data_IF_576337969189
#
_entry.id   IF_576337969189
#
_cell.length_a   1.000
_cell.length_b   1.000
_cell.length_c   1.000
_cell.angle_alpha   90.00
_cell.angle_beta   90.00
_cell.angle_gamma   90.00
#
_symmetry.space_group_name_H-M   'P 1'
#
loop_
_entity.id
_entity.type
_entity.pdbx_description
1 polymer ?
#
# COMPACT_ATOMS: atom_id res chain seq x y z
N UNK A 1 -61.23 -71.15 -1.55
CA UNK A 1 -60.74 -70.22 -1.05
C UNK A 1 -59.99 -69.57 -1.92
N UNK A 2 -60.13 -68.34 -2.38
CA UNK A 2 -59.07 -68.08 -3.67
C UNK A 2 -57.83 -66.95 -2.82
N UNK A 3 -57.06 -67.21 -2.78
CA UNK A 3 -56.04 -66.67 -2.52
C UNK A 3 -55.67 -65.14 -3.23
N UNK A 4 -55.95 -63.71 -2.99
CA UNK A 4 -55.20 -62.57 -3.78
C UNK A 4 -54.06 -62.24 -3.45
N UNK A 5 -53.14 -62.48 -4.16
CA UNK A 5 -51.79 -61.43 -3.70
C UNK A 5 -51.75 -60.63 -4.26
N UNK A 6 -51.68 -59.18 -3.69
CA UNK A 6 -51.38 -57.80 -4.07
C UNK A 6 -49.93 -57.50 -3.85
N UNK A 7 -50.11 -57.02 -5.24
CA UNK A 7 -48.38 -56.79 -5.50
C UNK A 7 -48.39 -55.26 -5.67
N UNK A 8 -47.91 -54.61 -4.59
CA UNK A 8 -47.18 -53.39 -4.24
C UNK A 8 -45.96 -53.05 -5.34
N UNK A 9 -46.20 -52.14 -5.84
CA UNK A 9 -45.15 -51.50 -6.87
C UNK A 9 -44.51 -50.05 -6.26
N UNK A 10 -43.18 -50.28 -5.64
CA UNK A 10 -42.24 -49.37 -5.34
C UNK A 10 -42.26 -48.22 -6.25
N UNK A 11 -42.92 -47.17 -6.18
CA UNK A 11 -42.46 -45.92 -6.97
C UNK A 11 -41.18 -45.37 -6.12
N UNK A 12 -39.80 -45.53 -6.79
CA UNK A 12 -39.19 -44.92 -6.43
C UNK A 12 -38.99 -43.31 -6.77
N UNK A 13 -38.63 -42.44 -5.73
CA UNK A 13 -38.85 -40.55 -6.21
C UNK A 13 -38.06 -40.43 -6.92
N UNK A 14 -38.53 -39.12 -8.07
CA UNK A 14 -37.29 -38.66 -8.95
C UNK A 14 -36.29 -38.12 -7.70
N UNK A 15 -35.19 -38.63 -8.29
CA UNK A 15 -33.91 -37.66 -7.55
C UNK A 15 -33.44 -36.94 -7.92
N UNK A 16 -33.48 -35.76 -6.55
CA UNK A 16 -33.10 -34.20 -6.88
C UNK A 16 -31.98 -33.93 -7.67
N UNK A 17 -32.32 -32.90 -8.53
CA UNK A 17 -31.27 -32.63 -9.29
C UNK A 17 -31.10 -30.92 -9.18
N UNK A 18 -31.47 -30.42 -8.06
CA UNK A 18 -31.63 -28.77 -7.29
C UNK A 18 -30.49 -28.72 -6.73
N UNK A 19 -29.46 -29.39 -6.01
CA UNK A 19 -28.10 -29.42 -5.40
C UNK A 19 -27.42 -29.01 -6.23
N UNK A 20 -27.14 -29.45 -7.65
CA UNK A 20 -25.67 -29.17 -8.66
C UNK A 20 -25.78 -27.51 -8.78
N UNK A 21 -27.10 -26.87 -9.28
CA UNK A 21 -27.34 -25.88 -9.55
C UNK A 21 -26.88 -24.50 -9.05
N UNK A 22 -27.09 -24.97 -7.29
CA UNK A 22 -26.97 -23.66 -6.07
C UNK A 22 -25.47 -23.74 -5.83
N UNK A 23 -24.47 -24.93 -6.03
CA UNK A 23 -23.04 -24.25 -6.00
C UNK A 23 -22.43 -24.25 -6.99
N UNK A 24 -23.11 -24.62 -8.66
CA UNK A 24 -22.13 -23.57 -9.61
C UNK A 24 -22.29 -21.74 -9.42
N UNK A 25 -24.28 -21.70 -9.07
CA UNK A 25 -23.91 -20.10 -9.31
C UNK A 25 -23.29 -19.74 -7.58
N UNK A 26 -23.27 -20.24 -6.60
CA UNK A 26 -22.05 -19.69 -5.52
C UNK A 26 -20.84 -19.52 -6.18
N UNK A 27 -20.16 -20.58 -6.85
CA UNK A 27 -18.36 -20.15 -7.29
C UNK A 27 -18.67 -19.33 -8.63
N UNK A 28 -20.04 -19.26 -9.47
CA UNK A 28 -19.14 -18.10 -10.23
C UNK A 28 -19.47 -16.89 -9.76
N UNK A 29 -20.28 -16.84 -8.41
CA UNK A 29 -20.52 -15.37 -8.35
C UNK A 29 -19.07 -15.29 -6.83
N UNK A 30 -18.54 -16.39 -6.66
CA UNK A 30 -16.68 -16.15 -5.84
C UNK A 30 -15.90 -15.41 -7.21
N UNK A 31 -16.10 -15.86 -8.01
CA UNK A 31 -15.22 -15.31 -9.43
C UNK A 31 -15.72 -14.40 -9.72
N UNK A 32 -16.90 -13.45 -9.43
CA UNK A 32 -16.45 -12.01 -9.66
C UNK A 32 -15.62 -11.35 -9.03
N UNK A 33 -13.89 -11.94 -8.20
CA UNK A 33 -13.37 -11.31 -7.84
C UNK A 33 -12.81 -10.11 -8.19
N UNK A 34 -12.58 -9.44 -7.19
CA UNK A 34 -11.31 -8.33 -7.18
C UNK A 34 -10.90 -8.04 -8.47
N UNK A 35 -11.97 -6.83 -9.13
CA UNK A 35 -11.27 -5.97 -10.39
C UNK A 35 -10.21 -5.45 -9.42
N UNK A 36 -8.69 -5.16 -10.13
CA UNK A 36 -7.88 -4.32 -9.73
C UNK A 36 -8.49 -3.20 -9.61
N UNK A 37 -8.48 -2.28 -8.75
CA UNK A 37 -8.83 -0.75 -8.28
C UNK A 37 -7.52 0.14 -8.39
N UNK A 38 -7.27 1.00 -9.11
CA UNK A 38 -6.32 1.95 -9.09
C UNK A 38 -7.00 3.29 -9.10
N UNK A 39 -6.24 4.39 -8.14
CA UNK A 39 -6.11 5.64 -8.28
C UNK A 39 -4.87 5.91 -8.63
N UNK A 40 -4.61 7.51 -9.48
CA UNK A 40 -3.79 7.68 -9.96
C UNK A 40 -3.35 9.19 -9.63
N UNK A 41 -2.42 10.20 -9.20
CA UNK A 41 -2.69 11.54 -9.16
C UNK A 41 -1.41 11.83 -9.98
N UNK A 42 -1.23 13.29 -10.68
CA UNK A 42 -0.40 13.71 -11.77
C UNK A 42 -0.21 14.88 -10.54
N UNK A 43 1.04 15.02 -10.13
CA UNK A 43 1.91 16.18 -9.60
C UNK A 43 2.42 17.34 -10.73
N UNK A 44 2.79 18.66 -10.45
CA UNK A 44 3.39 19.46 -11.48
C UNK A 44 5.14 18.66 -11.32
N UNK A 45 5.35 19.39 -12.40
CA UNK A 45 7.28 18.79 -12.41
C UNK A 45 7.80 20.67 -12.14
N UNK A 46 8.68 20.53 -11.62
CA UNK A 46 9.42 21.46 -10.52
C UNK A 46 9.46 22.07 -9.34
N UNK A 47 8.28 21.40 -8.95
CA UNK A 47 7.85 22.16 -7.24
C UNK A 47 8.96 21.35 -6.38
N UNK A 48 9.26 20.20 -6.67
CA UNK A 48 9.94 19.65 -5.26
C UNK A 48 11.67 20.45 -5.03
N UNK A 49 11.12 20.54 -3.25
CA UNK A 49 12.52 21.67 -2.82
C UNK A 49 12.61 21.25 -1.26
N UNK A 50 13.99 20.97 -1.16
CA UNK A 50 14.49 21.12 -0.28
C UNK A 50 13.97 22.12 1.18
N UNK A 51 13.88 21.64 2.09
CA UNK A 51 13.47 22.72 3.58
C UNK A 51 14.09 23.99 3.88
N UNK A 52 15.30 24.19 2.97
CA UNK A 52 15.93 25.09 3.05
C UNK A 52 15.40 26.18 1.28
N UNK A 53 14.76 26.05 0.69
CA UNK A 53 13.95 26.28 -0.39
C UNK A 53 14.83 25.77 -1.75
N UNK A 54 15.99 25.36 -1.42
CA UNK A 54 16.80 25.02 -3.30
C UNK A 54 15.58 24.27 -3.69
N UNK A 55 16.06 24.05 -5.18
CA UNK A 55 15.26 23.40 -5.69
C UNK A 55 16.12 21.70 -5.73
N UNK A 56 15.19 20.83 -5.22
CA UNK A 56 15.57 19.16 -5.53
C UNK A 56 15.56 18.28 -6.51
N UNK A 57 16.72 17.36 -6.75
CA UNK A 57 17.00 16.56 -7.79
C UNK A 57 15.25 16.70 -8.26
N UNK A 58 15.79 15.95 -9.95
CA UNK A 58 14.59 15.55 -10.17
C UNK A 58 13.90 14.55 -10.09
N UNK A 59 15.01 13.31 -9.49
CA UNK A 59 14.99 11.95 -9.27
C UNK A 59 14.10 12.25 -7.87
N UNK A 60 14.00 13.34 -7.16
CA UNK A 60 13.05 13.39 -5.91
C UNK A 60 11.74 14.18 -6.45
N UNK A 61 11.74 14.48 -7.64
CA UNK A 61 10.85 15.54 -7.84
C UNK A 61 9.29 14.34 -8.41
N UNK A 62 8.70 14.31 -7.70
CA UNK A 62 7.21 13.32 -8.16
C UNK A 62 6.34 13.59 -9.34
N UNK A 63 6.11 13.01 -10.72
CA UNK A 63 5.36 13.55 -11.70
C UNK A 63 4.01 12.82 -11.40
N UNK A 64 3.68 11.77 -11.09
CA UNK A 64 2.86 10.79 -11.00
C UNK A 64 3.06 9.77 -9.86
N UNK A 65 2.24 10.09 -8.38
CA UNK A 65 1.85 8.28 -7.85
C UNK A 65 0.76 7.60 -8.36
N UNK A 66 0.47 6.38 -8.29
CA UNK A 66 -0.84 5.71 -8.10
C UNK A 66 -1.10 4.52 -7.04
N UNK A 67 -2.18 3.73 -6.94
CA UNK A 67 -1.87 3.05 -5.93
C UNK A 67 -2.77 2.04 -6.26
N UNK A 68 -2.39 0.97 -6.78
CA UNK A 68 -3.32 -0.61 -7.14
C UNK A 68 -3.88 -1.25 -5.76
N UNK A 69 -4.99 -1.51 -6.00
CA UNK A 69 -5.53 -2.45 -5.22
C UNK A 69 -5.75 -3.62 -5.68
N UNK A 70 -5.23 -5.15 -5.55
CA UNK A 70 -5.84 -6.59 -5.98
C UNK A 70 -5.44 -7.12 -5.14
N UNK A 71 -5.08 -8.54 -5.31
CA UNK A 71 -4.36 -9.51 -3.91
C UNK A 71 -3.72 -9.15 -3.83
N UNK A 72 -2.17 -8.56 -3.99
CA UNK A 72 -1.45 -7.50 -3.99
C UNK A 72 -1.72 -6.37 -3.66
N UNK A 73 -0.91 -4.95 -3.05
CA UNK A 73 -1.08 -3.83 -3.14
C UNK A 73 0.08 -3.24 -3.95
N UNK A 74 0.00 -2.66 -5.14
CA UNK A 74 1.36 -2.05 -6.22
C UNK A 74 1.04 -0.68 -5.78
N UNK A 75 2.18 -0.03 -5.08
CA UNK A 75 2.52 1.38 -5.25
C UNK A 75 3.38 1.70 -6.53
N UNK A 76 3.41 2.87 -7.22
CA UNK A 76 4.16 3.02 -8.45
C UNK A 76 4.50 4.75 -7.77
N UNK A 77 5.56 4.88 -8.14
CA UNK A 77 6.14 6.34 -8.32
C UNK A 77 6.93 6.82 -9.48
N UNK A 78 6.27 7.40 -10.39
CA UNK A 78 7.45 7.99 -11.91
C UNK A 78 7.94 9.68 -11.51
N UNK A 79 8.86 9.54 -11.47
CA UNK A 79 10.17 10.89 -10.76
C UNK A 79 10.49 11.55 -12.23
N UNK A 80 10.40 13.17 -12.14
CA UNK A 80 10.90 13.71 -13.07
C UNK A 80 12.68 13.22 -13.43
N UNK A 81 13.42 12.86 -12.84
CA UNK A 81 14.59 12.29 -13.14
C UNK A 81 14.69 10.80 -13.48
N UNK A 82 15.82 10.92 -13.72
CA UNK A 82 16.64 8.93 -13.67
C UNK A 82 16.96 8.86 -12.40
N UNK A 83 16.65 7.44 -12.51
CA UNK A 83 16.92 6.64 -10.68
C UNK A 83 18.21 5.59 -11.14
N UNK A 84 18.40 5.57 -12.73
CA UNK A 84 19.75 4.60 -13.22
C UNK A 84 21.16 4.80 -12.52
N UNK A 85 21.06 6.02 -12.26
CA UNK A 85 22.55 6.50 -11.26
C UNK A 85 22.03 7.63 -10.20
N UNK A 86 22.23 7.04 -9.38
CA UNK A 86 21.72 8.21 -8.06
C UNK A 86 23.09 8.17 -7.32
N UNK A 87 23.24 9.62 -6.64
CA UNK A 87 24.02 10.05 -5.64
C UNK A 87 23.85 9.18 -4.49
N UNK A 88 25.15 9.24 -3.82
CA UNK A 88 24.93 8.62 -2.58
C UNK A 88 24.38 10.20 -1.51
N UNK A 89 23.04 9.68 -0.64
CA UNK A 89 22.41 10.56 -0.02
C UNK A 89 23.81 11.43 0.72
N UNK A 90 23.53 12.45 0.65
CA UNK A 90 24.33 13.43 1.57
C UNK A 90 24.46 12.76 3.55
N UNK A 91 25.43 13.52 3.75
CA UNK A 91 25.31 12.75 5.50
C UNK A 91 25.84 11.08 5.56
N UNK A 92 26.16 10.74 6.70
CA UNK A 92 26.61 9.46 7.31
C UNK A 92 25.82 8.17 6.94
N UNK A 93 25.45 7.39 6.48
CA UNK A 93 24.18 6.28 6.17
C UNK A 93 23.16 7.45 5.70
N UNK A 94 22.63 8.72 4.90
CA UNK A 94 22.04 9.01 4.42
C UNK A 94 21.24 7.91 3.37
N UNK A 95 19.43 8.47 3.42
CA UNK A 95 19.00 7.48 2.72
C UNK A 95 17.66 8.75 1.85
N UNK A 96 17.80 8.12 0.74
CA UNK A 96 16.91 8.85 -0.24
C UNK A 96 15.44 7.90 0.06
N UNK A 97 14.15 8.30 -0.05
CA UNK A 97 12.97 7.93 0.43
C UNK A 97 12.03 8.11 -0.43
N UNK A 98 11.17 7.13 -0.96
CA UNK A 98 10.10 7.29 -1.60
C UNK A 98 9.01 6.62 -0.97
N UNK A 99 8.43 7.59 -0.05
CA UNK A 99 7.59 6.94 0.87
C UNK A 99 5.66 7.09 0.56
N UNK A 100 5.17 5.88 0.82
CA UNK A 100 3.40 5.75 0.59
C UNK A 100 2.95 6.38 2.74
N UNK A 101 1.92 6.94 2.35
CA UNK A 101 1.71 6.61 4.33
C UNK A 101 0.14 6.26 3.68
N UNK A 102 -0.39 5.29 4.47
CA UNK A 102 -1.59 4.60 4.29
C UNK A 102 -2.33 4.62 5.57
N UNK A 103 -3.42 5.96 5.35
CA UNK A 103 -4.49 6.09 6.45
C UNK A 103 -5.62 5.13 6.03
N UNK A 104 -5.71 4.31 7.05
CA UNK A 104 -6.90 3.25 6.71
C UNK A 104 -8.45 3.52 7.61
N UNK A 105 -8.44 4.09 8.43
CA UNK A 105 -9.68 4.20 9.11
C UNK A 105 -9.91 6.61 9.31
N UNK A 106 -8.92 6.93 8.45
CA UNK A 106 -8.92 8.23 8.74
C UNK A 106 -9.33 9.15 10.15
N UNK A 107 -8.55 8.31 11.15
CA UNK A 107 -7.95 8.68 12.50
C UNK A 107 -7.13 10.16 11.96
N UNK A 108 -6.76 10.52 13.03
CA UNK A 108 -5.77 11.85 12.89
C UNK A 108 -4.76 11.07 14.34
N UNK A 109 -4.83 10.09 14.91
CA UNK A 109 -4.19 9.22 16.09
C UNK A 109 -3.78 8.20 15.31
N UNK A 110 -2.61 7.76 15.62
CA UNK A 110 -1.44 9.04 16.53
C UNK A 110 -1.26 9.85 15.62
N UNK A 111 -0.66 10.93 16.51
CA UNK A 111 0.19 12.45 15.77
C UNK A 111 0.72 11.97 15.16
N UNK A 112 1.03 11.69 13.56
CA UNK A 112 1.52 11.26 12.48
C UNK A 112 2.92 11.00 13.01
N UNK A 113 3.47 10.04 12.31
CA UNK A 113 5.16 10.84 11.80
C UNK A 113 5.98 12.25 11.99
N UNK A 114 6.90 12.21 12.44
CA UNK A 114 7.96 13.48 12.55
C UNK A 114 7.95 14.37 11.15
N UNK A 115 6.95 14.15 10.04
CA UNK A 115 6.80 14.69 8.90
C UNK A 115 5.80 16.14 9.21
N UNK A 116 6.42 17.22 8.16
CA UNK A 116 5.28 18.29 8.06
C UNK A 116 3.98 18.13 8.82
N UNK A 117 3.71 19.34 9.66
CA UNK A 117 2.20 18.73 10.32
C UNK A 117 1.17 18.80 9.72
N UNK A 118 0.31 17.84 9.58
CA UNK A 118 -0.82 17.44 8.41
C UNK A 118 -0.75 16.21 7.47
N UNK A 119 0.01 16.33 7.39
CA UNK A 119 0.63 15.16 5.85
C UNK A 119 0.23 13.54 6.04
N UNK A 120 0.90 13.66 7.57
CA UNK A 120 0.81 11.87 7.44
C UNK A 120 -0.16 11.43 8.86
N UNK A 121 -0.53 12.69 9.74
CA UNK A 121 -1.60 12.26 10.93
C UNK A 121 -2.16 11.20 10.55
N UNK A 122 -2.31 10.08 11.54
CA UNK A 122 -2.76 9.10 11.66
C UNK A 122 -2.64 7.74 10.41
N UNK A 123 -1.87 7.59 9.55
CA UNK A 123 -1.12 6.58 8.73
C UNK A 123 -1.11 5.66 9.87
N UNK A 124 -1.22 4.25 9.67
CA UNK A 124 -1.49 3.01 10.22
C UNK A 124 -0.16 2.33 9.28
N UNK A 125 -0.12 2.41 8.39
CA UNK A 125 1.36 1.95 7.40
C UNK A 125 1.62 2.95 6.68
N UNK A 126 2.92 2.59 6.91
CA UNK A 126 3.80 3.08 5.79
C UNK A 126 4.51 2.28 4.58
N UNK A 127 4.95 2.19 3.35
CA UNK A 127 5.36 1.61 2.95
C UNK A 127 6.58 2.29 1.58
N UNK A 128 7.53 2.19 1.91
CA UNK A 128 8.76 2.79 1.42
C UNK A 128 9.82 2.22 0.47
N UNK A 129 10.24 3.28 -0.44
CA UNK A 129 11.33 2.64 -1.28
C UNK A 129 12.75 3.22 -0.94
N UNK A 130 13.49 2.62 -0.69
CA UNK A 130 14.65 3.53 0.09
C UNK A 130 16.13 3.41 -0.64
N UNK A 131 16.54 4.17 -1.01
CA UNK A 131 17.74 4.39 -1.55
C UNK A 131 19.00 4.56 -0.61
N UNK A 132 20.45 3.76 -0.11
CA UNK A 132 20.81 3.96 0.40
C UNK A 132 22.77 4.49 -0.02
N UNK A 133 22.58 4.65 -1.00
CA UNK A 133 23.34 5.09 -1.89
C UNK A 133 23.84 3.75 -2.92
N UNK A 134 23.86 2.98 -2.57
CA UNK A 134 24.24 1.37 -2.76
C UNK A 134 22.92 1.00 -3.22
N UNK A 135 21.84 0.35 -2.86
CA UNK A 135 20.72 -0.48 -3.59
C UNK A 135 19.41 -0.12 -2.83
N UNK A 136 18.76 -0.11 -3.95
CA UNK A 136 17.19 0.06 -3.71
C UNK A 136 17.04 -1.35 -2.43
N UNK A 137 16.10 -0.74 -1.81
CA UNK A 137 15.45 -1.64 -0.15
C UNK A 137 13.82 -1.51 -0.34
N UNK A 138 13.19 -1.99 -0.13
CA UNK A 138 11.86 -1.62 -0.17
C UNK A 138 11.17 -2.33 1.69
N UNK A 139 10.67 -1.45 1.90
CA UNK A 139 9.73 -1.30 3.46
C UNK A 139 8.00 -1.21 3.79
N UNK A 140 7.81 -2.20 4.09
CA UNK A 140 6.36 -1.97 5.25
C UNK A 140 6.18 -1.41 6.44
N UNK A 141 6.26 -0.49 7.10
CA UNK A 141 5.51 -0.36 8.47
C UNK A 141 4.05 -0.66 8.70
N UNK A 142 4.23 -1.34 9.58
CA UNK A 142 2.83 -1.54 10.68
C UNK A 142 3.18 -0.95 11.46
N UNK A 143 2.79 0.18 12.20
CA UNK A 143 2.05 0.72 13.49
C UNK A 143 1.28 0.61 14.36
N UNK A 144 0.15 -0.15 13.64
CA UNK A 144 -0.76 -0.73 14.51
C UNK A 144 -0.26 -0.61 16.06
N UNK A 145 0.83 -1.69 16.62
CA UNK A 145 0.96 -2.42 17.54
C UNK A 145 1.15 -1.64 18.34
N UNK A 146 2.53 -0.53 18.08
CA UNK A 146 2.88 0.96 18.47
C UNK A 146 2.01 1.99 19.06
N UNK A 147 0.29 2.02 18.51
CA UNK A 147 -0.52 2.28 18.69
C UNK A 147 -1.47 2.07 20.27
N UNK A 148 -0.99 0.74 20.67
CA UNK A 148 -1.06 0.14 21.89
C UNK A 148 -0.49 -0.02 23.01
N UNK A 149 1.20 0.33 22.54
CA UNK A 149 2.06 0.72 23.71
C UNK A 149 3.23 -0.45 22.99
N UNK A 150 2.81 -1.14 22.09
CA UNK A 150 3.95 -2.02 21.65
C UNK A 150 4.90 -1.59 20.53
N UNK A 151 5.55 -2.32 19.86
CA UNK A 151 6.19 -1.72 18.45
C UNK A 151 5.91 -1.97 17.14
N UNK A 152 6.13 -0.77 16.52
CA UNK A 152 5.70 -1.12 14.89
C UNK A 152 6.72 -2.00 14.77
N UNK A 153 5.50 -2.97 13.50
CA UNK A 153 6.41 -4.31 12.64
C UNK A 153 6.77 -3.52 11.60
N UNK A 154 7.88 -4.38 10.97
CA UNK A 154 9.22 -4.24 9.96
C UNK A 154 9.36 -5.40 8.61
N UNK A 155 8.79 -5.14 7.98
CA UNK A 155 8.60 -6.35 7.08
C UNK A 155 9.34 -5.62 5.98
N UNK A 156 10.03 -6.43 5.23
CA UNK A 156 11.03 -6.43 4.08
C UNK A 156 9.87 -6.34 2.73
N UNK A 157 9.93 -6.00 1.57
CA UNK A 157 8.87 -6.05 0.52
C UNK A 157 9.49 -5.61 -1.18
N UNK A 158 9.37 -6.28 -1.87
CA UNK A 158 10.28 -6.02 -2.81
C UNK A 158 9.81 -4.50 -3.49
N UNK A 159 10.58 -3.72 -4.58
CA UNK A 159 10.89 -2.99 -4.95
C UNK A 159 11.58 -3.08 -6.60
N UNK A 160 10.85 -2.53 -7.52
CA UNK A 160 11.93 -2.75 -8.71
C UNK A 160 11.86 -1.76 -9.61
N UNK A 161 12.92 -0.96 -9.76
CA UNK A 161 13.33 0.59 -10.26
C UNK A 161 13.75 0.32 -12.02
N UNK A 162 13.02 0.99 -12.34
CA UNK A 162 13.91 0.93 -14.10
C UNK A 162 13.19 2.60 -14.37
N UNK A 163 14.43 3.25 -15.01
CA UNK A 163 14.60 4.78 -15.43
C UNK A 163 14.24 5.68 -14.67
N UNK A 164 12.34 6.27 -14.58
CA UNK A 164 12.28 7.84 -14.12
C UNK A 164 11.20 6.49 -13.14
N UNK A 165 10.81 5.18 -12.87
CA UNK A 165 9.83 4.37 -12.16
C UNK A 165 10.32 3.77 -11.07
N UNK A 166 9.50 3.93 -9.87
CA UNK A 166 9.60 2.82 -9.01
C UNK A 166 7.92 2.00 -8.74
N UNK A 167 8.53 0.79 -8.40
CA UNK A 167 7.46 0.27 -8.05
C UNK A 167 7.40 -0.97 -7.20
N UNK A 168 7.05 -0.71 -6.20
CA UNK A 168 6.67 -1.22 -4.67
C UNK A 168 5.34 -2.18 -4.65
N UNK A 169 5.81 -3.42 -4.32
CA UNK A 169 4.74 -4.70 -4.17
C UNK A 169 4.47 -5.18 -2.43
N UNK A 170 3.44 -4.87 -2.28
CA UNK A 170 3.01 -5.30 -0.86
C UNK A 170 2.52 -6.69 -1.12
N UNK A 171 3.20 -8.07 -0.34
CA UNK A 171 2.81 -9.21 -1.16
C UNK A 171 1.47 -9.38 -0.28
N UNK A 172 0.49 -10.57 -1.07
CA UNK A 172 -0.69 -10.87 -0.61
C UNK A 172 -1.06 -11.26 1.04
N UNK A 173 -0.19 -11.92 1.30
CA UNK A 173 -0.71 -12.18 2.84
C UNK A 173 -0.86 -10.56 3.88
N UNK A 174 0.33 -9.59 3.68
CA UNK A 174 0.87 -8.33 4.07
C UNK A 174 -0.51 -7.17 3.57
N UNK A 175 -0.88 -6.98 2.19
CA UNK A 175 -2.04 -6.61 1.78
C UNK A 175 -3.21 -7.35 2.37
N UNK A 176 -3.53 -8.31 2.70
CA UNK A 176 -5.03 -9.09 3.05
C UNK A 176 -4.99 -7.88 4.23
N UNK A 177 -4.10 -7.69 4.94
CA UNK A 177 -3.88 -7.69 6.29
C UNK A 177 -4.31 -6.14 6.68
N UNK A 178 -3.88 -5.00 5.56
CA UNK A 178 -4.25 -3.79 5.06
C UNK A 178 -5.12 -3.35 4.70
N UNK A 179 -5.72 -4.45 3.89
CA UNK A 179 -7.10 -4.37 3.36
C UNK A 179 -8.64 -4.52 4.71
N UNK A 180 -7.79 -5.58 5.63
CA UNK A 180 -9.05 -5.95 6.84
C UNK A 180 -9.25 -4.58 7.45
N UNK A 181 -7.64 -3.44 7.91
CA UNK A 181 -7.97 -2.51 8.45
C UNK A 181 -8.65 -1.42 7.75
N UNK A 182 -8.75 -1.00 6.78
CA UNK A 182 -9.54 -0.01 5.93
C UNK A 182 -10.91 0.11 6.20
N UNK A 183 -11.63 1.39 6.98
CA UNK A 183 -12.61 2.19 6.85
C UNK A 183 -13.29 2.70 6.20
N UNK A 184 -13.52 2.20 4.90
CA UNK A 184 -14.87 3.23 4.35
C UNK A 184 -15.84 3.92 4.25
N UNK A 185 -16.21 5.20 4.34
CA UNK A 185 -15.41 6.00 3.41
C UNK A 185 -14.23 6.72 4.72
N UNK A 186 -13.27 7.13 4.28
CA UNK A 186 -12.23 8.15 4.86
C UNK A 186 -11.17 7.60 4.58
N UNK A 187 -10.59 6.45 4.56
CA UNK A 187 -9.24 5.43 4.45
C UNK A 187 -8.91 6.70 3.35
N UNK A 188 -7.37 6.88 3.49
CA UNK A 188 -6.51 7.71 2.48
C UNK A 188 -5.38 6.95 2.32
N UNK A 189 -5.05 7.42 1.25
CA UNK A 189 -3.21 7.36 1.14
C UNK A 189 -2.74 9.26 0.74
N UNK A 190 -1.25 9.09 0.62
CA UNK A 190 -0.33 9.46 -0.01
C UNK A 190 0.97 9.19 -0.34
N UNK A 191 1.37 9.67 -1.19
CA UNK A 191 2.90 9.74 -1.44
C UNK A 191 3.97 11.20 -1.04
N UNK A 192 5.38 11.11 -0.97
CA UNK A 192 6.22 11.91 -0.69
C UNK A 192 7.49 11.16 -1.25
N UNK A 193 8.35 12.74 -1.44
CA UNK A 193 10.10 11.96 -1.24
C UNK A 193 10.25 12.45 0.04
N UNK A 194 11.56 11.88 0.32
CA UNK A 194 12.42 12.55 1.40
C UNK A 194 13.50 12.42 1.36
N UNK A 195 14.80 13.34 2.30
CA UNK A 195 15.78 12.93 2.70
C UNK A 195 16.18 12.37 3.87
N UNK A 196 16.66 11.60 3.91
CA UNK A 196 16.78 10.79 5.64
C UNK A 196 18.70 11.14 5.65
N UNK A 197 19.31 12.00 6.95
CA UNK A 197 20.64 12.38 7.33
C UNK A 197 20.95 11.04 8.29
N UNK A 198 20.09 10.86 9.31
CA UNK A 198 20.50 9.90 10.55
C UNK A 198 21.08 8.84 10.01
N UNK A 199 21.43 7.79 9.36
CA UNK A 199 21.48 6.86 8.48
C UNK A 199 20.83 5.82 9.60
N UNK A 200 19.61 5.76 9.86
CA UNK A 200 18.65 4.77 10.58
C UNK A 200 17.10 4.92 9.62
N UNK A 201 17.68 3.59 9.10
CA UNK A 201 16.15 3.18 8.02
C UNK A 201 14.69 3.88 8.99
N UNK A 202 14.75 3.72 10.19
CA UNK A 202 14.21 3.43 11.24
C UNK A 202 13.79 4.92 11.46
N UNK A 203 13.01 5.77 11.19
CA UNK A 203 12.68 7.30 11.46
C UNK A 203 12.40 6.96 12.72
N UNK A 204 13.40 7.55 13.70
CA UNK A 204 13.37 8.35 15.36
C UNK A 204 11.90 9.39 15.31
N UNK A 205 11.06 9.08 16.29
CA UNK A 205 10.59 9.80 16.36
C UNK A 205 10.75 11.42 16.45
N UNK A 206 10.92 12.56 16.19
CA UNK A 206 11.28 13.68 16.58
C UNK A 206 12.66 14.09 16.77
N UNK A 207 13.45 13.62 15.53
CA UNK A 207 14.44 14.07 14.89
C UNK A 207 14.49 14.82 13.98
N UNK A 208 14.95 16.01 13.52
CA UNK A 208 15.20 17.35 12.63
C UNK A 208 16.15 16.81 11.35
N UNK A 209 16.00 15.40 11.41
CA UNK A 209 16.85 15.18 10.02
C UNK A 209 16.03 14.39 8.94
N UNK A 210 15.04 14.87 8.98
CA UNK A 210 13.83 14.09 8.01
C UNK A 210 13.53 15.23 7.22
N UNK A 211 13.84 15.62 6.23
CA UNK A 211 13.68 17.17 5.07
C UNK A 211 12.56 15.94 4.24
N UNK A 212 10.98 16.95 4.04
CA UNK A 212 10.53 16.71 3.05
C UNK A 212 10.29 17.09 1.63
N UNK A 213 10.65 16.92 0.67
CA UNK A 213 11.22 17.41 -0.68
C UNK A 213 9.85 17.44 -1.48
N UNK A 214 9.02 16.73 -1.66
CA UNK A 214 8.12 16.52 -2.25
C UNK A 214 6.76 16.11 -1.78
N UNK A 215 5.58 16.19 -2.11
CA UNK A 215 4.35 15.46 -1.33
C UNK A 215 2.89 15.57 -2.48
N UNK A 216 2.16 14.42 -2.71
CA UNK A 216 1.26 14.51 -3.40
C UNK A 216 0.23 14.34 -1.93
N UNK A 217 -0.77 15.31 -1.86
CA UNK A 217 -1.77 15.61 -0.50
C UNK A 217 -2.40 14.32 -0.63
N UNK A 218 -3.33 14.30 0.09
CA UNK A 218 -4.44 13.29 0.48
C UNK A 218 -5.31 13.02 -0.36
N UNK A 219 -5.06 11.62 -0.36
CA UNK A 219 -6.02 10.68 -1.25
C UNK A 219 -6.97 10.06 -1.75
N UNK A 220 -8.46 10.02 -1.77
CA UNK A 220 -9.33 8.75 -1.26
C UNK A 220 -8.64 7.64 -1.62
N UNK A 221 -8.92 6.51 -0.83
CA UNK A 221 -8.98 5.19 -1.05
C UNK A 221 -9.02 4.65 -2.54
N UNK A 222 -8.16 3.79 -3.60
CA UNK A 222 -9.24 3.15 -4.20
C UNK A 222 -10.61 2.43 -4.04
N UNK A 223 -11.60 2.79 -4.85
CA UNK A 223 -12.64 1.62 -4.44
C UNK A 223 -13.06 1.18 -6.18
#
# INVERSE_FOLDING_TARGET
>A
MKNQNIQFKRTTPPVRIVGSLLCTLLVSLAALAARAQTATVIDPQGDAFYTNGHEAPAFLDILVASFTISDTLTLTVDVAGSLDALPNPPGSGGIFDWHFALNTDNSTDPPGWPFPPGQTAGAEFGVDALWDGTAFSGLLFDRRPALTGGTALLYSIPVSVSGSRIIITVPAALAAQIRAAVVLPGATWNCSTLWNNTGTALFPIGTQAIHGIDEIGRQPWPQ
#
